data_IF_791019420956
#
_entry.id   IF_791019420956
#
_cell.length_a   1.000
_cell.length_b   1.000
_cell.length_c   1.000
_cell.angle_alpha   90.00
_cell.angle_beta   90.00
_cell.angle_gamma   90.00
#
_symmetry.space_group_name_H-M   'P 1'
#
loop_
_entity.id
_entity.type
_entity.pdbx_description
1 polymer ?
#
# COMPACT_ATOMS: atom_id res chain seq x y z
N UNK A 1 19.13 34.45 -66.22
CA UNK A 1 19.80 35.54 -67.04
C UNK A 1 19.88 36.73 -66.26
N UNK A 2 21.23 37.86 -65.88
CA UNK A 2 21.10 38.92 -65.25
C UNK A 2 20.93 39.88 -66.27
N UNK A 3 20.04 40.96 -65.95
CA UNK A 3 19.62 41.79 -66.44
C UNK A 3 20.11 43.20 -65.84
N UNK A 4 20.96 43.56 -65.94
CA UNK A 4 21.29 45.07 -66.08
C UNK A 4 20.77 45.74 -66.56
N UNK A 5 19.90 46.99 -65.60
CA UNK A 5 19.62 48.21 -66.43
C UNK A 5 20.65 49.64 -65.96
N UNK A 6 21.11 49.83 -67.30
CA UNK A 6 21.34 51.32 -66.80
C UNK A 6 20.67 52.33 -67.39
N UNK A 7 20.24 52.97 -66.46
CA UNK A 7 19.31 54.52 -67.31
C UNK A 7 20.84 55.75 -67.56
N UNK A 8 21.26 56.29 -68.35
CA UNK A 8 22.27 57.10 -68.96
C UNK A 8 21.49 58.59 -68.64
N UNK A 9 21.88 59.38 -67.19
CA UNK A 9 22.41 60.65 -67.88
C UNK A 9 22.47 61.28 -65.80
N UNK A 10 23.31 61.79 -66.12
CA UNK A 10 23.94 62.52 -64.93
C UNK A 10 23.33 63.06 -64.22
N UNK A 11 22.77 62.52 -62.91
CA UNK A 11 22.58 62.70 -61.40
C UNK A 11 23.66 61.45 -60.39
N UNK A 12 24.00 61.97 -59.36
CA UNK A 12 24.14 61.12 -58.57
C UNK A 12 22.94 60.14 -58.28
N UNK A 13 23.11 58.86 -58.20
CA UNK A 13 21.85 57.83 -58.79
C UNK A 13 21.26 57.60 -57.34
N UNK A 14 20.42 58.27 -56.79
CA UNK A 14 19.93 58.32 -55.24
C UNK A 14 19.03 57.04 -54.83
N UNK A 15 18.88 55.67 -56.25
CA UNK A 15 18.70 54.59 -56.11
C UNK A 15 19.09 53.71 -57.32
N UNK A 16 19.46 52.56 -56.32
CA UNK A 16 19.83 51.25 -57.35
C UNK A 16 19.55 49.71 -56.31
N UNK A 17 19.03 49.22 -57.85
CA UNK A 17 18.09 48.22 -57.38
C UNK A 17 19.33 46.88 -58.24
N UNK A 18 19.06 45.98 -57.33
CA UNK A 18 19.25 44.49 -58.18
C UNK A 18 17.83 43.37 -57.98
N UNK A 19 17.68 42.79 -59.42
CA UNK A 19 16.66 41.73 -59.31
C UNK A 19 17.25 40.48 -59.97
N UNK A 20 16.44 39.44 -59.28
CA UNK A 20 17.04 38.17 -59.97
C UNK A 20 15.36 37.61 -60.52
N UNK A 21 15.39 37.40 -61.97
CA UNK A 21 14.24 36.85 -62.49
C UNK A 21 14.10 35.18 -63.09
N UNK A 22 13.24 34.43 -62.25
CA UNK A 22 13.13 32.96 -62.64
C UNK A 22 11.89 32.64 -63.53
N UNK A 23 12.32 32.10 -64.89
CA UNK A 23 10.64 31.55 -65.88
C UNK A 23 9.69 31.74 -64.84
N UNK A 24 8.20 32.09 -65.36
CA UNK A 24 7.11 31.91 -64.43
C UNK A 24 6.81 30.46 -64.17
N UNK A 25 7.59 29.31 -65.44
CA UNK A 25 6.83 28.16 -65.18
C UNK A 25 7.44 27.68 -63.69
N UNK A 26 8.37 28.14 -63.32
CA UNK A 26 9.60 27.60 -62.14
C UNK A 26 8.94 28.09 -60.92
N UNK A 27 7.94 27.50 -60.10
CA UNK A 27 7.71 27.59 -58.47
C UNK A 27 8.60 28.14 -58.28
N UNK A 28 8.98 29.48 -57.73
CA UNK A 28 9.50 30.25 -56.87
C UNK A 28 9.59 29.81 -55.51
N UNK A 29 10.60 28.97 -54.95
CA UNK A 29 10.72 28.67 -53.38
C UNK A 29 11.97 29.27 -52.62
N UNK A 30 11.78 29.97 -51.67
CA UNK A 30 12.79 31.02 -50.92
C UNK A 30 13.40 29.93 -50.25
N UNK A 31 15.23 30.11 -50.42
CA UNK A 31 15.87 28.64 -49.47
C UNK A 31 15.24 29.27 -48.10
N UNK A 32 15.69 27.99 -47.06
CA UNK A 32 15.54 28.05 -45.60
C UNK A 32 17.12 28.64 -45.62
N UNK A 33 17.11 29.70 -44.82
CA UNK A 33 18.06 30.42 -44.43
C UNK A 33 18.33 30.59 -42.86
N UNK A 34 17.13 30.87 -42.42
CA UNK A 34 17.11 30.85 -41.02
C UNK A 34 17.15 29.74 -40.30
N UNK A 35 18.07 29.71 -39.24
CA UNK A 35 18.09 28.57 -38.43
C UNK A 35 17.00 28.93 -37.12
N UNK A 36 16.62 27.42 -37.31
CA UNK A 36 15.84 26.92 -36.41
C UNK A 36 15.66 27.42 -35.23
N UNK A 37 14.96 27.48 -33.99
CA UNK A 37 15.07 27.69 -32.58
C UNK A 37 15.61 26.67 -32.09
N UNK A 38 16.79 27.02 -31.34
CA UNK A 38 17.14 26.30 -30.10
C UNK A 38 17.11 26.66 -28.79
N UNK A 39 16.10 25.51 -27.99
CA UNK A 39 16.92 25.83 -26.42
C UNK A 39 17.61 25.22 -25.81
N UNK A 40 18.82 25.77 -25.24
CA UNK A 40 19.77 25.03 -24.52
C UNK A 40 19.59 24.86 -23.61
N UNK A 41 19.70 23.55 -22.80
CA UNK A 41 19.21 23.75 -21.64
C UNK A 41 17.75 23.08 -21.09
N UNK A 42 18.19 22.84 -20.27
CA UNK A 42 16.77 22.26 -19.38
C UNK A 42 15.85 24.00 -18.94
N UNK A 43 14.21 23.47 -19.00
CA UNK A 43 13.42 24.92 -18.33
C UNK A 43 12.64 24.29 -17.63
N UNK A 44 12.35 25.00 -16.24
CA UNK A 44 11.34 24.54 -15.42
C UNK A 44 9.82 25.15 -15.57
N UNK A 45 9.24 24.53 -15.42
CA UNK A 45 7.38 24.62 -15.76
C UNK A 45 6.72 24.22 -14.66
N UNK A 46 5.31 24.54 -14.74
CA UNK A 46 4.33 24.52 -13.91
C UNK A 46 3.43 23.63 -14.29
N UNK A 47 2.87 22.17 -13.72
CA UNK A 47 2.08 21.36 -13.93
C UNK A 47 0.86 22.63 -14.26
N UNK A 48 -0.04 22.33 -15.64
CA UNK A 48 -1.44 22.91 -15.22
C UNK A 48 -2.22 22.10 -16.07
N UNK A 49 -3.82 22.65 -15.57
CA UNK A 49 -5.09 21.51 -16.04
C UNK A 49 -6.67 22.43 -16.15
N UNK A 50 -7.47 21.99 -16.14
CA UNK A 50 -8.42 22.45 -15.97
C UNK A 50 -8.88 22.84 -14.58
N UNK A 51 -9.63 24.15 -14.40
CA UNK A 51 -10.11 24.44 -13.03
C UNK A 51 -10.79 23.65 -12.22
N UNK A 52 -10.24 23.44 -11.12
CA UNK A 52 -10.73 22.30 -9.90
C UNK A 52 -10.35 21.28 -10.41
N UNK A 53 -9.53 20.67 -11.15
CA UNK A 53 -8.85 19.26 -11.04
C UNK A 53 -7.68 19.58 -10.76
N UNK A 54 -6.96 18.46 -10.03
CA UNK A 54 -5.71 18.22 -8.92
C UNK A 54 -4.97 17.57 -9.62
N UNK A 55 -5.38 16.59 -10.69
CA UNK A 55 -4.58 15.26 -12.10
C UNK A 55 -5.66 15.61 -13.49
N UNK A 56 -4.68 16.06 -14.18
CA UNK A 56 -5.10 15.80 -15.10
C UNK A 56 -3.56 15.29 -16.70
N UNK A 57 -4.46 14.03 -16.90
CA UNK A 57 -3.33 13.62 -17.44
C UNK A 57 -4.19 12.88 -18.98
N UNK A 58 -3.65 12.48 -19.86
CA UNK A 58 -4.09 11.94 -21.45
C UNK A 58 -4.01 10.17 -20.81
N UNK A 59 -4.19 9.53 -21.93
CA UNK A 59 -4.34 7.95 -21.92
C UNK A 59 -2.85 7.84 -22.57
N UNK A 60 -1.81 8.12 -22.17
CA UNK A 60 -0.26 8.16 -22.39
C UNK A 60 0.01 8.50 -21.15
N UNK A 61 -0.16 8.80 -20.03
CA UNK A 61 0.48 9.79 -18.72
C UNK A 61 0.97 10.54 -19.06
N UNK A 62 0.84 11.59 -20.34
CA UNK A 62 1.18 13.29 -20.49
C UNK A 62 0.38 14.27 -19.70
N UNK A 63 1.10 15.24 -19.40
CA UNK A 63 0.88 16.52 -18.86
C UNK A 63 0.90 17.61 -19.91
N UNK A 64 -0.03 19.02 -19.55
CA UNK A 64 0.82 19.98 -19.80
C UNK A 64 1.29 21.16 -19.14
N UNK A 65 1.69 22.08 -19.43
CA UNK A 65 2.62 22.88 -18.61
C UNK A 65 2.26 24.48 -18.76
N UNK A 66 2.71 25.16 -18.04
CA UNK A 66 2.85 26.81 -18.08
C UNK A 66 4.70 27.13 -17.93
N UNK A 67 5.70 26.98 -18.68
CA UNK A 67 6.45 27.83 -18.87
C UNK A 67 6.63 28.98 -17.89
N UNK A 68 7.95 29.47 -16.87
CA UNK A 68 7.99 30.42 -16.59
C UNK A 68 7.78 32.28 -17.17
N UNK A 69 9.04 31.59 -18.45
CA UNK A 69 8.64 32.52 -19.26
C UNK A 69 7.81 32.95 -20.39
N UNK A 70 6.31 32.01 -20.37
CA UNK A 70 5.62 32.57 -20.74
C UNK A 70 4.36 33.13 -19.96
N UNK A 71 4.42 34.57 -20.69
CA UNK A 71 3.60 35.97 -20.16
C UNK A 71 2.18 35.66 -20.00
N UNK A 72 1.96 35.28 -21.24
CA UNK A 72 0.56 35.35 -22.18
C UNK A 72 -0.31 33.97 -21.39
N UNK A 73 0.34 33.06 -21.00
CA UNK A 73 -0.44 31.49 -20.67
C UNK A 73 -1.56 32.08 -19.43
N UNK A 74 -2.64 31.31 -19.43
CA UNK A 74 -3.43 31.50 -18.20
C UNK A 74 -3.09 30.77 -17.49
N UNK A 75 -2.55 29.63 -17.12
CA UNK A 75 -2.39 28.20 -16.35
C UNK A 75 -3.48 27.18 -16.59
N UNK A 76 -3.87 27.31 -17.70
CA UNK A 76 -5.35 26.69 -18.11
C UNK A 76 -4.73 25.23 -18.54
N UNK A 77 -5.73 24.58 -19.28
CA UNK A 77 -5.34 23.40 -20.29
C UNK A 77 -5.06 23.57 -21.01
N UNK A 78 -4.76 24.85 -21.96
CA UNK A 78 -4.58 25.08 -23.38
C UNK A 78 -2.77 25.64 -23.37
N UNK A 79 -2.45 26.14 -21.66
CA UNK A 79 -0.95 26.44 -21.96
C UNK A 79 0.17 25.78 -22.43
N UNK A 80 0.18 24.55 -23.09
CA UNK A 80 1.02 23.81 -23.67
C UNK A 80 0.25 22.54 -24.66
N UNK A 81 1.08 22.10 -25.63
CA UNK A 81 0.87 20.61 -26.09
C UNK A 81 1.47 19.49 -24.93
N UNK A 82 0.49 18.82 -25.14
CA UNK A 82 0.61 17.18 -24.22
C UNK A 82 2.19 17.01 -23.96
N UNK A 83 2.97 17.12 -23.29
CA UNK A 83 4.22 16.68 -22.31
C UNK A 83 4.38 15.09 -22.23
N UNK A 84 4.99 14.27 -22.98
CA UNK A 84 5.88 13.17 -21.93
C UNK A 84 6.36 13.50 -21.20
N UNK A 85 6.22 12.40 -19.73
CA UNK A 85 6.62 12.55 -18.35
C UNK A 85 7.62 10.91 -18.54
N UNK A 86 9.13 11.50 -18.15
CA UNK A 86 9.76 10.31 -17.64
C UNK A 86 9.21 9.39 -16.65
N UNK A 87 9.60 8.48 -16.31
CA UNK A 87 8.65 7.54 -15.21
C UNK A 87 10.34 6.96 -15.15
N UNK A 88 10.45 6.12 -13.85
CA UNK A 88 11.48 5.41 -12.82
C UNK A 88 11.57 3.59 -13.69
N UNK A 89 10.45 3.56 -14.56
CA UNK A 89 10.69 2.65 -15.43
C UNK A 89 9.12 2.57 -16.16
N UNK A 90 9.24 2.16 -17.54
CA UNK A 90 8.53 2.49 -18.19
C UNK A 90 8.27 1.06 -19.07
N UNK A 91 7.54 -0.15 -19.32
CA UNK A 91 7.45 -1.13 -20.32
C UNK A 91 5.68 -1.46 -20.51
N UNK A 92 5.85 -2.49 -21.40
CA UNK A 92 4.53 -2.88 -21.74
C UNK A 92 3.68 -3.47 -20.97
N UNK A 93 2.53 -2.30 -20.55
CA UNK A 93 1.27 -2.42 -19.35
C UNK A 93 2.29 -3.32 -17.91
N UNK A 94 3.06 -2.46 -17.76
CA UNK A 94 4.38 -2.61 -16.72
C UNK A 94 5.37 -1.49 -16.23
N UNK A 95 5.56 -1.37 -15.01
CA UNK A 95 6.54 -0.50 -14.53
C UNK A 95 6.26 0.73 -13.40
N UNK A 96 6.79 1.70 -13.44
CA UNK A 96 6.40 2.46 -12.13
C UNK A 96 5.63 4.06 -12.75
N UNK A 97 4.67 4.59 -11.82
CA UNK A 97 3.87 5.35 -13.03
C UNK A 97 3.34 6.10 -11.50
N UNK A 98 4.33 7.98 -11.78
CA UNK A 98 3.64 9.09 -10.85
C UNK A 98 3.47 10.28 -11.79
N UNK A 99 2.29 10.15 -11.72
CA UNK A 99 1.60 11.31 -12.68
C UNK A 99 1.84 12.84 -12.00
N UNK A 100 2.33 13.86 -12.44
CA UNK A 100 2.77 15.04 -12.05
C UNK A 100 1.17 15.73 -11.88
N UNK A 101 0.76 16.28 -10.39
CA UNK A 101 -0.23 16.84 -10.40
C UNK A 101 -0.40 18.76 -10.38
N UNK A 102 -1.11 19.44 -10.87
CA UNK A 102 -1.49 20.49 -11.17
C UNK A 102 -0.69 21.22 -9.93
N UNK A 103 0.20 22.29 -10.47
CA UNK A 103 0.44 23.06 -9.68
C UNK A 103 2.27 22.56 -9.21
N UNK A 104 2.68 21.16 -9.45
CA UNK A 104 4.07 20.86 -8.99
C UNK A 104 5.01 21.41 -10.28
N UNK A 105 5.73 21.58 -9.86
CA UNK A 105 7.41 21.83 -10.69
C UNK A 105 7.79 21.02 -11.48
N UNK A 106 7.95 21.11 -12.58
CA UNK A 106 8.52 19.98 -13.71
C UNK A 106 9.74 20.41 -14.23
N UNK A 107 10.65 19.66 -14.13
CA UNK A 107 11.94 20.08 -15.23
C UNK A 107 11.64 19.52 -16.84
N UNK A 108 11.47 20.57 -18.09
CA UNK A 108 11.30 20.18 -19.26
C UNK A 108 12.66 20.37 -20.09
N UNK A 109 12.98 19.38 -20.78
CA UNK A 109 13.79 18.92 -21.71
C UNK A 109 13.42 19.36 -22.90
N UNK A 110 14.27 19.47 -24.18
CA UNK A 110 14.33 19.43 -25.61
C UNK A 110 15.33 18.87 -25.84
N UNK A 111 14.32 17.66 -27.44
CA UNK A 111 14.78 16.71 -27.98
C UNK A 111 15.81 17.62 -28.95
N UNK A 112 17.27 17.05 -29.17
CA UNK A 112 18.43 18.13 -29.79
C UNK A 112 18.25 19.41 -29.71
N UNK A 113 17.18 19.84 -28.73
CA UNK A 113 16.96 21.44 -28.08
C UNK A 113 16.01 22.03 -29.09
N UNK A 114 15.06 21.15 -29.48
CA UNK A 114 14.09 21.71 -30.26
C UNK A 114 12.96 21.81 -29.69
N UNK A 115 12.46 23.47 -29.87
CA UNK A 115 11.39 23.59 -28.81
C UNK A 115 9.96 22.88 -29.32
N UNK A 116 10.03 22.33 -30.26
CA UNK A 116 8.66 21.59 -30.62
C UNK A 116 8.58 20.03 -29.98
N UNK A 117 9.84 19.97 -29.18
CA UNK A 117 9.84 18.03 -28.79
C UNK A 117 10.04 18.30 -27.30
N UNK A 118 9.97 18.72 -26.25
CA UNK A 118 9.34 18.44 -24.99
C UNK A 118 9.16 17.34 -24.54
N UNK A 119 10.32 17.46 -23.62
CA UNK A 119 9.89 15.75 -22.60
C UNK A 119 10.17 16.22 -21.17
N UNK A 120 9.51 15.70 -19.97
CA UNK A 120 9.86 16.08 -18.57
C UNK A 120 10.46 15.39 -18.31
N UNK A 121 11.32 15.48 -17.43
CA UNK A 121 12.57 14.94 -17.55
C UNK A 121 12.95 14.88 -15.29
N UNK A 122 12.27 15.59 -14.84
CA UNK A 122 12.03 15.68 -13.38
C UNK A 122 11.51 16.53 -12.84
N UNK A 123 11.61 16.64 -11.71
CA UNK A 123 10.45 17.33 -10.62
C UNK A 123 11.65 17.65 -9.54
N UNK A 124 11.11 19.07 -8.80
CA UNK A 124 12.04 19.97 -8.25
C UNK A 124 10.52 20.12 -7.19
N UNK A 125 11.14 20.02 -5.76
CA UNK A 125 10.29 21.04 -4.34
C UNK A 125 10.94 22.11 -4.67
N UNK A 126 9.62 22.92 -4.34
CA UNK A 126 10.14 24.84 -4.31
C UNK A 126 9.67 25.26 -3.38
N UNK A 127 9.10 26.57 -2.62
CA UNK A 127 8.69 26.95 -1.45
C UNK A 127 6.72 26.90 -1.54
N UNK A 128 6.35 26.73 -2.15
CA UNK A 128 4.93 25.90 -2.30
C UNK A 128 4.66 24.67 -2.58
N UNK A 129 5.77 24.01 -2.83
CA UNK A 129 5.69 22.67 -3.00
C UNK A 129 6.92 22.27 -2.23
N UNK A 130 6.48 21.98 -0.53
CA UNK A 130 7.59 21.49 0.47
C UNK A 130 7.73 20.12 0.34
N UNK A 131 9.00 19.24 0.42
CA UNK A 131 8.96 17.97 0.61
C UNK A 131 8.58 17.82 2.01
N UNK A 132 7.87 16.24 1.89
CA UNK A 132 6.91 15.23 3.20
C UNK A 132 7.32 15.29 3.80
N UNK A 133 8.88 15.72 4.56
CA UNK A 133 9.48 15.50 5.68
C UNK A 133 10.03 16.84 5.91
N UNK A 134 10.27 17.49 7.57
CA UNK A 134 10.46 19.07 7.67
C UNK A 134 11.84 18.67 8.08
N UNK A 135 12.66 19.31 6.69
CA UNK A 135 14.50 19.28 6.49
C UNK A 135 14.37 20.67 7.64
N UNK A 136 16.01 20.78 8.20
CA UNK A 136 16.54 19.45 7.57
C UNK A 136 16.46 18.50 8.52
N UNK A 137 15.70 18.64 10.28
CA UNK A 137 15.81 17.88 11.22
C UNK A 137 15.36 16.23 10.86
N UNK A 138 14.76 15.87 9.84
CA UNK A 138 14.40 14.67 9.35
C UNK A 138 14.99 14.24 8.11
N UNK A 139 16.34 14.33 8.02
CA UNK A 139 17.28 14.55 7.07
C UNK A 139 17.54 13.20 6.55
N UNK A 140 17.54 11.72 7.75
CA UNK A 140 17.35 10.38 7.76
C UNK A 140 16.29 10.30 6.90
N UNK A 141 15.24 10.69 6.60
CA UNK A 141 13.98 10.30 6.07
C UNK A 141 13.98 9.93 5.00
N UNK A 142 13.38 8.90 3.94
CA UNK A 142 13.20 8.92 3.11
C UNK A 142 11.74 7.95 2.68
N UNK A 143 11.28 8.23 1.64
CA UNK A 143 10.04 7.26 1.23
C UNK A 143 8.78 7.94 -0.02
N UNK A 144 8.27 7.40 0.16
CA UNK A 144 7.29 8.15 -0.77
C UNK A 144 5.80 8.14 -0.43
N UNK A 145 5.38 9.40 -0.74
CA UNK A 145 4.52 10.05 0.42
C UNK A 145 3.19 10.15 -0.49
N UNK A 146 2.19 9.96 -0.49
CA UNK A 146 1.16 10.47 -1.70
C UNK A 146 -0.13 11.16 -1.04
N UNK A 147 -0.98 12.04 -1.49
CA UNK A 147 -2.36 12.50 -1.44
C UNK A 147 -3.32 11.90 -1.57
N UNK A 148 -4.53 11.78 -0.92
CA UNK A 148 -5.55 11.50 -1.39
C UNK A 148 -6.84 12.47 -2.62
N UNK A 149 -6.93 12.27 -3.12
CA UNK A 149 -7.65 12.84 -4.53
C UNK A 149 -9.02 12.37 -4.70
N UNK A 150 -9.92 13.67 -4.59
CA UNK A 150 -9.86 15.16 -5.03
C UNK A 150 -10.11 16.37 -3.38
N UNK A 151 -9.40 16.72 -3.23
CA UNK A 151 -9.79 17.24 -1.91
C UNK A 151 -8.86 16.56 -0.51
N UNK A 152 -8.23 15.46 -0.87
CA UNK A 152 -7.45 15.40 0.78
C UNK A 152 -6.31 16.41 1.36
N UNK A 153 -6.45 16.58 2.07
CA UNK A 153 -5.62 16.94 3.02
C UNK A 153 -4.13 16.54 3.16
N UNK A 154 -3.26 17.41 4.18
CA UNK A 154 -1.91 16.80 4.35
C UNK A 154 -1.78 15.15 5.31
N UNK A 155 -3.41 15.16 5.69
CA UNK A 155 -3.17 14.04 6.76
C UNK A 155 -4.12 12.53 6.15
N UNK A 156 -4.45 12.87 4.67
CA UNK A 156 -5.13 12.15 4.16
C UNK A 156 -4.09 11.65 3.10
N UNK A 157 -3.42 10.34 3.07
CA UNK A 157 -2.30 9.56 2.62
C UNK A 157 -1.71 8.71 2.38
N UNK A 158 -1.26 7.66 1.43
CA UNK A 158 -0.67 6.44 1.80
C UNK A 158 1.14 6.63 2.05
N UNK A 159 1.68 6.18 2.66
CA UNK A 159 3.06 5.95 2.73
C UNK A 159 4.04 4.81 2.71
N UNK A 160 5.26 5.08 2.29
CA UNK A 160 6.02 3.71 2.54
C UNK A 160 7.36 4.77 2.93
N UNK A 161 7.87 4.50 4.32
CA UNK A 161 9.03 5.84 4.60
C UNK A 161 10.50 4.68 5.59
N UNK A 162 11.36 4.89 4.95
CA UNK A 162 12.45 4.78 5.65
C UNK A 162 13.04 5.49 6.96
N UNK A 163 12.98 5.02 8.00
CA UNK A 163 14.01 5.89 9.19
C UNK A 163 15.30 5.44 8.82
N UNK A 164 16.39 6.02 8.89
CA UNK A 164 17.94 5.29 8.75
C UNK A 164 18.68 6.23 9.64
N UNK A 165 18.24 6.59 10.65
CA UNK A 165 18.96 7.06 12.23
C UNK A 165 19.24 6.09 12.57
N UNK A 166 20.50 5.77 13.04
CA UNK A 166 20.93 4.50 14.06
C UNK A 166 20.38 4.40 14.90
N UNK A 167 19.77 3.77 15.38
CA UNK A 167 19.45 3.01 16.60
C UNK A 167 18.02 3.11 16.68
N UNK A 168 17.46 3.98 16.02
CA UNK A 168 16.06 4.19 15.62
C UNK A 168 15.57 3.86 14.34
N UNK A 169 16.05 2.70 13.84
CA UNK A 169 15.94 2.69 12.38
C UNK A 169 14.40 1.84 12.40
N UNK A 170 13.32 2.70 11.17
CA UNK A 170 12.20 1.68 10.73
C UNK A 170 12.16 2.08 9.58
N UNK A 171 10.95 0.82 9.41
CA UNK A 171 9.96 1.17 8.09
C UNK A 171 8.99 1.02 8.35
N UNK A 172 8.07 2.09 8.06
CA UNK A 172 6.35 2.43 8.18
C UNK A 172 6.04 2.43 6.47
N UNK A 173 4.90 1.38 6.91
CA UNK A 173 3.85 1.49 5.54
C UNK A 173 2.67 1.66 5.91
N UNK A 174 2.00 2.57 5.31
CA UNK A 174 1.03 3.49 6.51
C UNK A 174 -0.10 3.22 4.51
N UNK A 175 -1.29 3.07 4.84
CA UNK A 175 -2.57 2.84 4.27
C UNK A 175 -3.64 4.05 4.72
N UNK A 176 -3.90 4.69 4.06
CA UNK A 176 -5.08 5.56 4.45
C UNK A 176 -6.38 5.21 4.60
N UNK A 177 -6.78 4.16 4.14
CA UNK A 177 -8.01 3.36 3.38
C UNK A 177 -7.82 1.46 4.11
N UNK A 178 -7.12 0.91 2.80
CA UNK A 178 -7.34 -0.60 2.69
C UNK A 178 -6.28 -0.97 2.25
N UNK A 179 -4.99 -1.51 2.95
CA UNK A 179 -4.18 -2.69 2.68
C UNK A 179 -4.52 -3.93 1.95
N UNK A 180 -3.69 -4.41 0.89
CA UNK A 180 -4.41 -5.51 0.57
C UNK A 180 -2.83 -6.18 -0.30
N UNK A 181 -2.54 -7.48 0.38
CA UNK A 181 -1.08 -8.37 0.12
C UNK A 181 -2.01 -9.88 -0.74
N UNK A 182 -1.53 -9.63 -1.42
CA UNK A 182 -1.47 -11.02 -2.50
C UNK A 182 -0.22 -11.67 -2.65
N UNK A 183 -0.38 -12.97 -2.37
CA UNK A 183 1.55 -13.82 -2.54
C UNK A 183 1.06 -14.99 -3.35
N UNK A 184 1.61 -15.29 -4.42
CA UNK A 184 0.99 -16.14 -5.40
C UNK A 184 1.62 -17.72 -5.08
N UNK A 185 2.50 -17.70 -4.27
CA UNK A 185 3.30 -19.06 -3.94
C UNK A 185 3.42 -19.02 -2.17
N UNK A 186 4.10 -18.44 -1.68
CA UNK A 186 4.72 -18.57 -0.07
C UNK A 186 4.72 -16.90 0.54
N UNK A 187 5.08 -16.84 1.42
CA UNK A 187 4.86 -15.78 2.15
C UNK A 187 5.89 -16.62 3.45
N UNK A 188 7.12 -15.82 3.95
CA UNK A 188 7.59 -15.67 5.19
C UNK A 188 7.82 -14.86 5.92
N UNK A 189 7.74 -14.99 7.19
CA UNK A 189 7.82 -14.13 8.26
C UNK A 189 8.54 -14.51 9.46
N UNK A 190 9.84 -13.80 9.98
CA UNK A 190 10.64 -13.71 10.84
C UNK A 190 11.01 -12.27 11.51
N UNK A 191 10.16 -12.22 12.95
CA UNK A 191 10.63 -11.24 14.03
C UNK A 191 11.28 -11.41 15.22
N UNK A 192 12.47 -11.26 14.82
CA UNK A 192 14.00 -11.14 16.23
C UNK A 192 12.96 -10.38 17.48
N UNK A 193 12.43 -9.64 17.29
CA UNK A 193 11.99 -9.63 18.96
C UNK A 193 10.08 -9.35 18.80
N UNK A 194 9.51 -8.19 19.48
CA UNK A 194 8.21 -8.50 19.89
C UNK A 194 7.13 -8.24 18.51
N UNK A 195 6.33 -9.00 18.08
CA UNK A 195 5.04 -9.12 17.18
C UNK A 195 4.00 -8.24 18.12
N UNK A 196 3.25 -6.83 17.48
CA UNK A 196 2.24 -7.18 18.38
C UNK A 196 0.91 -6.88 16.87
N UNK A 197 -0.22 -7.55 17.45
CA UNK A 197 -1.67 -7.00 16.67
C UNK A 197 -2.77 -6.64 16.63
N UNK A 198 -3.03 -5.37 16.40
CA UNK A 198 -4.36 -4.93 16.90
C UNK A 198 -5.28 -4.71 15.97
N UNK A 199 -6.49 -5.56 15.87
CA UNK A 199 -7.78 -5.09 15.30
C UNK A 199 -9.05 -5.11 15.86
N UNK A 200 -9.43 -3.56 14.93
CA UNK A 200 -10.64 -3.11 15.56
C UNK A 200 -11.94 -4.32 16.09
N UNK A 201 -12.25 -5.17 14.32
CA UNK A 201 -13.32 -5.53 14.22
C UNK A 201 -13.23 -7.05 14.05
N UNK A 202 -13.43 -7.06 13.05
CA UNK A 202 -12.98 -9.09 12.58
C UNK A 202 -11.73 -9.13 12.24
N UNK A 203 -11.44 -10.59 12.82
CA UNK A 203 -10.11 -11.01 12.35
C UNK A 203 -10.84 -12.58 11.84
N UNK A 204 -10.43 -12.94 10.27
CA UNK A 204 -10.36 -14.00 10.23
C UNK A 204 -9.68 -14.91 9.48
N UNK A 205 -8.75 -15.93 9.81
CA UNK A 205 -8.05 -17.07 9.46
C UNK A 205 -8.79 -18.10 8.50
N UNK A 206 -8.45 -18.80 7.29
CA UNK A 206 -8.96 -19.75 6.69
C UNK A 206 -7.81 -20.39 5.84
N UNK A 207 -7.54 -21.73 6.32
CA UNK A 207 -6.69 -22.89 5.90
C UNK A 207 -7.59 -23.99 4.92
N UNK A 208 -7.14 -23.63 3.80
CA UNK A 208 -8.12 -24.10 3.15
C UNK A 208 -7.68 -25.84 2.32
N UNK A 209 -6.47 -25.79 2.37
CA UNK A 209 -5.54 -27.28 2.04
C UNK A 209 -4.28 -27.41 2.86
N UNK A 210 -4.12 -28.09 3.95
CA UNK A 210 -3.23 -28.35 4.52
C UNK A 210 -3.34 -28.19 6.31
N UNK A 211 -2.47 -27.49 6.74
CA UNK A 211 -2.11 -27.57 8.39
C UNK A 211 -1.59 -26.89 8.64
N UNK A 212 -2.64 -25.86 10.16
CA UNK A 212 -1.92 -24.99 10.86
C UNK A 212 -1.65 -25.71 12.18
N UNK A 213 0.02 -25.24 12.25
CA UNK A 213 0.45 -25.66 13.54
C UNK A 213 1.03 -24.09 14.16
N UNK A 214 0.73 -24.14 15.17
CA UNK A 214 1.31 -23.40 16.32
C UNK A 214 2.10 -24.08 17.90
N UNK A 215 3.43 -23.35 17.79
CA UNK A 215 4.27 -24.02 18.66
C UNK A 215 5.04 -22.52 19.66
N UNK A 216 4.54 -22.78 21.30
CA UNK A 216 5.13 -21.79 22.12
C UNK A 216 6.08 -22.90 22.71
N UNK A 217 7.23 -22.49 22.68
CA UNK A 217 8.88 -22.96 23.08
C UNK A 217 8.82 -22.57 24.99
N UNK A 218 8.48 -21.60 24.84
CA UNK A 218 8.64 -20.59 26.04
C UNK A 218 7.73 -19.90 27.10
N UNK A 219 7.18 -20.06 27.64
CA UNK A 219 6.04 -18.87 28.14
C UNK A 219 4.58 -18.89 28.47
N UNK A 220 3.45 -18.33 28.29
CA UNK A 220 1.68 -18.63 28.83
C UNK A 220 1.37 -17.94 27.45
N UNK A 221 0.31 -19.38 27.04
CA UNK A 221 -0.25 -18.92 26.23
C UNK A 221 -1.57 -18.73 26.86
N UNK A 222 -2.45 -17.52 26.35
CA UNK A 222 -3.85 -16.96 27.11
C UNK A 222 -4.63 -16.61 26.12
N UNK A 223 -5.78 -16.81 25.86
CA UNK A 223 -7.24 -16.36 25.41
C UNK A 223 -7.85 -15.61 26.15
N UNK A 224 -8.46 -14.60 26.68
CA UNK A 224 -9.85 -14.00 26.97
C UNK A 224 -10.39 -13.91 26.13
N UNK A 225 -11.67 -13.61 26.66
CA UNK A 225 -12.95 -13.46 25.64
C UNK A 225 -14.00 -12.99 26.76
N UNK A 226 -13.98 -11.74 26.98
CA UNK A 226 -14.73 -10.82 27.96
C UNK A 226 -16.17 -10.83 27.34
N UNK A 227 -16.55 -10.83 26.26
CA UNK A 227 -17.77 -10.94 26.32
C UNK A 227 -18.17 -11.34 24.85
N UNK A 228 -19.00 -12.91 24.97
CA UNK A 228 -19.56 -13.64 23.75
C UNK A 228 -19.12 -15.15 24.22
N UNK A 229 -18.68 -15.88 22.86
CA UNK A 229 -18.60 -17.56 23.02
C UNK A 229 -17.65 -17.65 22.46
N UNK A 230 -16.67 -18.85 22.87
CA UNK A 230 -15.85 -19.72 22.26
C UNK A 230 -16.54 -20.81 21.71
N UNK A 231 -16.64 -21.40 20.59
CA UNK A 231 -17.18 -22.32 19.63
C UNK A 231 -15.78 -23.01 19.04
N UNK A 232 -15.83 -24.55 19.70
CA UNK A 232 -14.77 -25.08 18.41
C UNK A 232 -15.41 -26.80 17.78
N UNK A 233 -15.79 -26.26 16.70
CA UNK A 233 -15.61 -28.30 15.54
C UNK A 233 -15.59 -28.53 14.91
N UNK A 234 -15.12 -29.97 15.19
CA UNK A 234 -14.40 -30.82 14.59
C UNK A 234 -15.34 -31.54 14.05
N UNK A 235 -15.63 -31.18 12.53
CA UNK A 235 -16.18 -32.28 11.29
C UNK A 235 -16.23 -33.57 11.13
N UNK A 236 -14.30 -33.66 11.47
CA UNK A 236 -14.01 -35.31 11.48
C UNK A 236 -12.71 -35.41 12.36
N UNK A 237 -12.53 -36.21 13.19
CA UNK A 237 -11.40 -36.20 13.29
C UNK A 237 -11.03 -36.63 14.98
N UNK A 238 -10.11 -36.30 15.64
CA UNK A 238 -9.78 -36.32 17.49
C UNK A 238 -9.45 -34.52 17.92
N UNK A 239 -10.05 -34.24 19.22
CA UNK A 239 -9.58 -33.31 20.13
C UNK A 239 -8.89 -34.05 21.24
N UNK A 240 -7.81 -34.12 21.14
CA UNK A 240 -6.88 -34.01 22.31
C UNK A 240 -6.03 -32.61 23.35
N UNK A 241 -6.58 -32.99 24.49
CA UNK A 241 -5.97 -32.12 25.49
C UNK A 241 -4.80 -32.54 26.45
N UNK A 242 -3.32 -32.59 26.51
CA UNK A 242 -2.41 -33.48 27.56
C UNK A 242 -1.99 -32.65 28.10
N UNK A 243 -1.78 -32.07 29.13
CA UNK A 243 -1.11 -31.79 30.24
C UNK A 243 0.14 -32.86 30.64
N UNK A 244 1.32 -33.10 30.03
CA UNK A 244 2.66 -34.30 30.57
C UNK A 244 2.67 -33.92 32.32
N UNK A 245 3.06 -32.79 32.66
CA UNK A 245 3.44 -32.50 34.07
C UNK A 245 2.34 -30.86 34.44
N UNK A 246 1.41 -30.88 35.36
CA UNK A 246 0.62 -30.28 36.01
C UNK A 246 -0.80 -30.66 36.41
N UNK A 247 -1.81 -29.59 36.18
CA UNK A 247 -3.36 -30.04 35.71
C UNK A 247 -4.22 -29.66 34.68
N UNK A 248 -4.95 -29.96 34.38
CA UNK A 248 -5.93 -29.59 33.64
C UNK A 248 -6.98 -29.54 34.23
N UNK A 249 -7.50 -28.20 34.35
CA UNK A 249 -8.90 -27.72 35.17
C UNK A 249 -9.66 -26.81 34.24
N UNK A 250 -11.04 -27.55 34.38
CA UNK A 250 -12.00 -27.21 33.86
C UNK A 250 -13.20 -26.54 34.68
N UNK A 251 -13.51 -24.98 34.66
CA UNK A 251 -14.24 -24.74 35.61
C UNK A 251 -15.65 -23.56 34.82
N UNK A 252 -16.91 -24.06 35.40
CA UNK A 252 -18.02 -23.16 34.93
C UNK A 252 -19.28 -22.61 36.61
N UNK A 253 -18.05 -21.80 37.20
CA UNK A 253 -18.23 -21.29 38.54
C UNK A 253 -19.78 -20.84 38.66
N UNK A 254 -20.59 -20.25 37.68
CA UNK A 254 -22.03 -20.02 37.46
C UNK A 254 -22.67 -20.70 36.28
N UNK A 255 -22.15 -21.46 35.57
CA UNK A 255 -22.79 -22.49 34.68
C UNK A 255 -23.11 -24.21 34.68
N UNK A 256 -22.92 -24.70 33.54
CA UNK A 256 -23.19 -26.17 33.75
C UNK A 256 -21.86 -26.29 32.91
N UNK A 257 -20.76 -27.31 33.09
CA UNK A 257 -19.91 -27.97 32.37
C UNK A 257 -21.16 -29.54 32.13
N UNK A 258 -21.20 -29.87 30.55
CA UNK A 258 -21.71 -30.74 30.33
C UNK A 258 -21.06 -31.96 29.36
N UNK A 259 -20.93 -32.69 29.51
CA UNK A 259 -20.23 -34.11 28.97
C UNK A 259 -21.63 -35.23 28.15
N UNK A 260 -21.33 -35.53 27.05
CA UNK A 260 -22.43 -35.79 26.25
C UNK A 260 -21.10 -37.16 25.23
N UNK A 261 -21.83 -37.76 25.18
CA UNK A 261 -20.81 -39.04 24.18
C UNK A 261 -21.36 -40.32 24.37
N UNK A 262 -21.37 -41.25 23.17
CA UNK A 262 -21.59 -42.76 23.22
C UNK A 262 -20.82 -43.48 24.31
N UNK A 263 -19.74 -43.04 24.56
CA UNK A 263 -18.73 -43.58 25.61
C UNK A 263 -18.07 -42.64 26.41
N UNK A 264 -18.05 -42.16 27.77
CA UNK A 264 -17.44 -41.53 28.72
C UNK A 264 -16.50 -42.35 29.68
N UNK A 265 -15.16 -42.18 29.52
CA UNK A 265 -14.06 -43.11 29.93
C UNK A 265 -13.72 -42.25 31.14
N UNK A 266 -13.54 -42.38 32.36
CA UNK A 266 -12.93 -41.61 33.58
C UNK A 266 -11.82 -42.63 34.36
N UNK A 267 -10.84 -42.43 33.79
CA UNK A 267 -9.23 -43.14 34.74
C UNK A 267 -8.72 -42.32 35.52
N UNK A 268 -8.58 -42.68 36.73
CA UNK A 268 -7.71 -42.15 37.97
C UNK A 268 -6.87 -43.26 38.12
N UNK A 269 -5.39 -42.92 38.20
CA UNK A 269 -4.60 -43.99 38.63
C UNK A 269 -4.25 -44.14 40.35
N UNK A 270 -4.28 -43.26 40.71
CA UNK A 270 -4.58 -42.78 42.51
C UNK A 270 -6.32 -42.98 42.83
N UNK A 271 -6.64 -41.69 42.54
CA UNK A 271 -8.03 -41.55 42.74
C UNK A 271 -9.26 -40.76 41.99
N UNK A 272 -10.60 -40.94 42.04
CA UNK A 272 -11.51 -40.65 41.31
C UNK A 272 -12.30 -39.65 41.96
N UNK A 273 -12.73 -38.32 42.43
CA UNK A 273 -13.50 -37.92 43.53
C UNK A 273 -14.77 -37.02 42.39
N UNK A 274 -16.12 -37.72 42.81
CA UNK A 274 -16.83 -36.90 42.97
C UNK A 274 -17.68 -36.35 43.56
N UNK A 275 -18.01 -35.09 43.68
CA UNK A 275 -18.32 -34.09 44.42
C UNK A 275 -19.45 -33.15 44.81
N UNK A 276 -20.60 -33.41 45.52
CA UNK A 276 -21.64 -32.82 45.08
C UNK A 276 -22.15 -32.02 46.84
N UNK A 277 -21.79 -30.88 47.28
CA UNK A 277 -22.08 -30.65 48.51
C UNK A 277 -21.99 -31.57 49.87
N UNK A 278 -22.34 -32.21 50.47
CA UNK A 278 -22.40 -33.08 51.35
C UNK A 278 -22.39 -34.47 51.18
N UNK A 279 -22.32 -34.35 49.55
CA UNK A 279 -22.50 -36.03 49.06
C UNK A 279 -21.35 -35.85 48.37
N UNK A 280 -20.27 -37.36 48.56
CA UNK A 280 -19.10 -37.47 47.25
C UNK A 280 -19.25 -38.99 46.58
N UNK A 281 -18.61 -39.37 45.54
CA UNK A 281 -18.57 -40.78 45.49
C UNK A 281 -16.98 -40.83 45.21
N UNK A 282 -15.65 -41.45 46.15
CA UNK A 282 -14.56 -41.71 46.02
C UNK A 282 -14.45 -42.93 45.26
N UNK A 283 -13.46 -43.07 44.41
CA UNK A 283 -12.66 -44.35 43.99
C UNK A 283 -11.10 -44.34 44.18
N UNK A 284 -10.86 -45.35 44.89
CA UNK A 284 -9.22 -45.67 44.88
C UNK A 284 -8.97 -46.89 44.04
N UNK A 285 -7.76 -47.33 44.24
CA UNK A 285 -7.71 -48.85 43.66
C UNK A 285 -8.04 -49.63 44.79
N UNK A 286 -8.67 -49.78 45.72
CA UNK A 286 -9.39 -51.18 46.59
C UNK A 286 -10.46 -50.70 47.15
N UNK A 287 -11.08 -49.83 47.06
CA UNK A 287 -12.63 -48.66 47.61
C UNK A 287 -13.27 -48.29 46.59
N UNK A 288 -14.50 -48.53 46.33
CA UNK A 288 -15.62 -47.32 46.31
C UNK A 288 -15.88 -46.81 47.52
N UNK A 289 -16.28 -45.35 47.95
CA UNK A 289 -16.35 -44.96 48.81
C UNK A 289 -18.05 -44.20 48.58
N UNK A 290 -18.85 -44.00 48.62
CA UNK A 290 -19.94 -43.76 48.94
C UNK A 290 -20.85 -42.52 49.91
N UNK A 291 -20.64 -41.57 49.73
CA UNK A 291 -21.15 -40.86 51.33
C UNK A 291 -22.20 -40.03 51.34
N UNK A 292 -23.27 -39.91 51.80
CA UNK A 292 -24.44 -38.73 51.43
C UNK A 292 -25.28 -38.80 52.33
N UNK A 293 -26.08 -38.29 53.03
CA UNK A 293 -26.79 -38.08 53.99
C UNK A 293 -28.36 -39.37 54.04
N UNK A 294 -28.28 -39.12 52.80
CA UNK A 294 -29.15 -40.31 52.21
C UNK A 294 -28.92 -40.79 50.76
N UNK A 295 -28.76 -42.46 50.83
CA UNK A 295 -28.58 -42.82 49.61
C UNK A 295 -29.93 -43.69 49.05
N UNK A 296 -30.39 -43.12 47.76
CA UNK A 296 -31.37 -44.17 47.44
C UNK A 296 -30.61 -45.20 46.06
N UNK A 297 -30.98 -46.13 46.41
CA UNK A 297 -30.74 -47.00 45.08
C UNK A 297 -31.96 -47.99 44.61
N UNK A 298 -32.12 -48.02 44.00
CA UNK A 298 -33.41 -48.27 43.35
C UNK A 298 -33.00 -49.08 41.73
N UNK A 299 -33.65 -49.96 41.54
CA UNK A 299 -33.63 -50.98 40.04
C UNK A 299 -34.23 -52.11 40.19
N UNK A 300 -34.64 -52.68 38.84
CA UNK A 300 -35.77 -54.10 38.85
C UNK A 300 -35.07 -55.19 39.72
N UNK A 301 -33.70 -55.13 39.70
CA UNK A 301 -32.71 -56.16 40.66
C UNK A 301 -31.68 -55.35 41.46
N UNK A 302 -31.95 -55.51 42.65
CA UNK A 302 -30.39 -54.84 43.21
C UNK A 302 -29.77 -56.02 44.19
N UNK A 303 -28.45 -55.87 43.45
CA UNK A 303 -27.93 -56.95 43.80
C UNK A 303 -26.38 -56.67 45.07
N UNK A 304 -26.35 -56.99 45.68
CA UNK A 304 -25.66 -56.67 47.03
C UNK A 304 -24.60 -57.79 47.44
N UNK A 305 -23.32 -58.28 47.27
CA UNK A 305 -22.48 -59.33 47.44
C UNK A 305 -22.33 -59.24 49.38
N UNK A 306 -22.64 -59.73 49.94
CA UNK A 306 -22.25 -60.19 50.98
C UNK A 306 -21.16 -61.02 51.69
#
# INVERSE_FOLDING_TARGET
KRLKGESGQDSEEAYSNRFLCIPKKVPYRPPRVTPLPTINGVQPALVVGPSGNEIWVDKYGRVKVQFYWDRQGKKDENSSCWIRVSQPWAGRNWGGIWNPRIGQEVIVDFLEGDPDRPIITGRVYNAEQMPPYALPANQTQSGFKSRSSKGGGSENFNEIRFEDKKGAEEILIHAERNLSTTVEANESRSVGGKRTTAIKKDETLVVSDGNRKETLEKGNDTLEIWQGNRDVTLMKGNDSLMAQTGNIEVKAPAGTHSTSALKVEINGSATVNITCGGSSIKMTPGTIDITSPLINIKGGLVKINC
#
